data_IF_909511636259
#
_entry.id   IF_909511636259
#
_cell.length_a   1.000
_cell.length_b   1.000
_cell.length_c   1.000
_cell.angle_alpha   90.00
_cell.angle_beta   90.00
_cell.angle_gamma   90.00
#
_symmetry.space_group_name_H-M   'P 1'
#
loop_
_entity.id
_entity.type
_entity.pdbx_description
1 polymer ?
#
# COMPACT_ATOMS: atom_id res chain seq x y z
N UNK A 1 14.90 -15.69 -19.44
CA UNK A 1 14.32 -15.23 -18.42
C UNK A 1 12.88 -15.06 -18.48
N UNK A 2 11.81 -15.05 -18.35
CA UNK A 2 10.55 -14.23 -18.00
C UNK A 2 10.74 -13.12 -17.42
N UNK A 3 10.88 -11.75 -18.07
CA UNK A 3 10.52 -10.44 -18.25
C UNK A 3 9.55 -10.34 -16.71
N UNK A 4 9.84 -10.40 -15.83
CA UNK A 4 8.95 -10.07 -14.69
C UNK A 4 8.18 -8.86 -14.99
N UNK A 5 7.21 -8.26 -15.26
CA UNK A 5 6.95 -7.26 -15.29
C UNK A 5 6.27 -6.61 -13.85
N UNK A 6 7.44 -5.30 -13.61
CA UNK A 6 7.29 -4.78 -12.64
C UNK A 6 5.77 -4.43 -11.87
N UNK A 7 5.22 -4.65 -10.61
CA UNK A 7 4.02 -4.18 -9.99
C UNK A 7 3.84 -2.07 -10.19
N UNK A 8 5.38 -1.70 -10.84
CA UNK A 8 5.73 -0.78 -11.01
C UNK A 8 5.70 -0.28 -12.43
N UNK A 9 5.25 -1.40 -13.30
CA UNK A 9 5.00 -1.30 -15.05
C UNK A 9 3.87 -0.83 -15.40
N UNK A 10 3.39 0.37 -14.92
CA UNK A 10 2.18 0.47 -15.25
C UNK A 10 2.01 1.56 -16.18
N UNK A 11 1.34 1.73 -17.59
CA UNK A 11 1.05 2.22 -18.35
C UNK A 11 0.99 3.99 -18.19
N UNK A 12 1.28 5.11 -18.90
CA UNK A 12 1.74 6.53 -18.81
C UNK A 12 0.07 6.83 -18.50
N UNK A 13 -0.18 7.32 -17.24
CA UNK A 13 -1.55 7.84 -16.77
C UNK A 13 -2.32 7.13 -16.42
N UNK A 14 -2.15 6.40 -15.72
CA UNK A 14 -2.77 5.19 -14.85
C UNK A 14 -3.34 5.63 -13.92
N UNK A 15 -4.68 5.88 -13.33
CA UNK A 15 -4.80 6.25 -12.06
C UNK A 15 -4.17 5.76 -11.07
N UNK A 16 -3.33 4.81 -11.06
CA UNK A 16 -2.73 4.57 -9.47
C UNK A 16 -1.93 4.46 -9.84
N UNK A 17 -1.14 5.06 -10.83
CA UNK A 17 0.37 4.87 -11.14
C UNK A 17 1.05 5.92 -9.84
N UNK A 18 2.32 5.77 -10.06
CA UNK A 18 3.40 6.63 -8.76
C UNK A 18 3.10 7.54 -8.29
N UNK A 19 2.16 8.77 -9.16
CA UNK A 19 2.31 9.89 -9.35
C UNK A 19 1.13 10.08 -8.19
N UNK A 20 -0.13 9.06 -8.22
CA UNK A 20 -1.27 9.65 -7.37
C UNK A 20 -1.19 8.57 -5.72
N UNK A 21 -0.80 7.78 -5.95
CA UNK A 21 -0.40 7.19 -4.54
C UNK A 21 -1.56 7.13 -3.24
N UNK A 22 -2.48 7.23 -3.87
CA UNK A 22 -3.78 7.58 -2.93
C UNK A 22 -3.66 6.22 -1.45
N UNK A 23 -3.99 7.05 -0.54
CA UNK A 23 -3.74 6.31 0.68
C UNK A 23 -5.68 5.55 1.21
N UNK A 24 -5.56 4.59 2.08
CA UNK A 24 -6.91 4.00 1.81
C UNK A 24 -6.54 3.05 3.20
N UNK A 25 -7.75 2.30 3.83
CA UNK A 25 -7.26 1.41 4.77
C UNK A 25 -8.12 -0.20 4.33
N UNK A 26 -7.61 -0.79 4.39
CA UNK A 26 -7.75 -2.73 4.03
C UNK A 26 -7.38 -3.21 4.61
N UNK A 27 -8.10 -4.45 4.40
CA UNK A 27 -7.68 -6.15 5.28
C UNK A 27 -7.57 -6.81 4.20
N UNK A 28 -6.82 -8.37 4.36
CA UNK A 28 -7.05 -9.06 3.33
C UNK A 28 -8.00 -10.26 3.89
N UNK A 29 -8.58 -11.07 3.34
CA UNK A 29 -9.37 -12.49 3.33
C UNK A 29 -8.58 -13.19 4.62
N UNK A 30 -7.76 -13.50 4.34
CA UNK A 30 -7.50 -14.33 6.09
C UNK A 30 -7.63 -13.73 6.98
N UNK A 31 -7.20 -12.45 7.03
CA UNK A 31 -6.94 -11.76 8.46
C UNK A 31 -7.92 -9.92 8.35
N UNK A 32 -9.62 -10.53 8.12
CA UNK A 32 -10.17 -9.70 7.99
C UNK A 32 -10.37 -8.08 8.99
N UNK A 33 -10.00 -8.95 10.42
CA UNK A 33 -9.77 -7.73 11.19
C UNK A 33 -8.42 -7.24 11.32
N UNK A 34 -7.69 -7.53 10.52
CA UNK A 34 -6.16 -6.62 10.96
C UNK A 34 -6.24 -5.77 9.37
N UNK A 35 -7.13 -4.73 9.60
CA UNK A 35 -7.47 -2.93 9.29
C UNK A 35 -6.25 -2.42 9.55
N UNK A 36 -5.58 -1.76 8.22
CA UNK A 36 -4.08 -0.74 8.22
C UNK A 36 -4.36 -0.05 6.81
N UNK A 37 -3.28 0.96 7.05
CA UNK A 37 -3.38 1.78 6.00
C UNK A 37 -2.79 1.33 4.65
N UNK A 38 -3.14 1.37 3.89
CA UNK A 38 -2.53 0.76 2.57
C UNK A 38 -2.41 1.71 1.56
N UNK A 39 -1.52 1.85 0.38
CA UNK A 39 -1.50 2.40 -0.97
C UNK A 39 -1.70 1.74 -1.90
N UNK A 40 -2.38 2.19 -2.73
CA UNK A 40 -2.83 1.43 -4.04
C UNK A 40 -2.02 2.47 -4.66
N UNK A 41 -1.71 0.57 -6.15
CA UNK A 41 -0.81 1.14 -6.92
C UNK A 41 -1.06 -0.36 -8.30
N UNK A 42 -1.50 0.54 -9.55
CA UNK A 42 -1.91 -0.50 -9.90
C UNK A 42 -3.02 -1.43 -9.51
N UNK A 43 -3.00 -2.66 -9.69
CA UNK A 43 -3.88 -3.45 -9.05
C UNK A 43 -3.49 -4.40 -8.11
N UNK A 44 -2.17 -3.42 -7.10
CA UNK A 44 -1.93 -4.13 -5.70
C UNK A 44 -2.01 -3.09 -4.60
N UNK A 45 -1.99 -3.56 -3.51
CA UNK A 45 -1.98 -2.36 -2.23
C UNK A 45 -0.36 -3.11 -1.61
N UNK A 46 -0.07 -1.79 -1.40
CA UNK A 46 1.08 -1.78 -0.58
C UNK A 46 0.49 -1.37 1.06
N UNK A 47 0.85 -2.66 1.18
CA UNK A 47 0.98 -2.19 3.02
C UNK A 47 2.04 -1.07 3.69
N UNK A 48 1.15 -0.08 4.17
CA UNK A 48 2.27 1.33 4.56
C UNK A 48 3.17 0.72 5.49
N UNK A 49 2.03 -0.12 6.72
CA UNK A 49 2.76 0.12 8.15
C UNK A 49 3.72 -0.87 7.93
N UNK A 50 3.47 -1.87 7.52
CA UNK A 50 4.83 -3.44 6.82
C UNK A 50 6.05 -2.27 6.66
N UNK A 51 5.81 -1.38 5.50
CA UNK A 51 6.87 -0.74 4.43
C UNK A 51 7.01 0.61 5.68
N UNK A 52 6.67 1.17 6.62
CA UNK A 52 7.22 1.78 7.46
C UNK A 52 7.75 1.46 8.23
N UNK A 53 7.66 0.28 8.95
CA UNK A 53 8.37 -1.02 9.80
C UNK A 53 9.89 -1.56 9.51
N UNK A 54 9.66 -1.72 7.82
CA UNK A 54 10.84 -2.06 7.36
C UNK A 54 12.41 -0.74 7.36
N UNK A 55 10.92 0.14 6.96
CA UNK A 55 12.34 1.44 7.03
C UNK A 55 12.50 2.00 8.02
N UNK A 56 12.19 1.26 9.15
CA UNK A 56 12.43 2.17 10.58
C UNK A 56 12.22 3.49 10.69
N UNK A 57 10.91 3.95 10.34
CA UNK A 57 9.97 4.66 10.00
C UNK A 57 8.87 4.92 11.37
N UNK A 58 9.53 6.65 12.27
CA UNK A 58 8.70 6.86 13.41
C UNK A 58 7.19 6.66 12.62
N UNK A 59 6.56 6.81 11.97
CA UNK A 59 4.92 6.59 11.85
C UNK A 59 4.52 5.21 11.37
N UNK A 60 5.28 4.05 12.12
CA UNK A 60 5.17 2.99 11.66
C UNK A 60 3.56 2.45 12.20
N UNK A 61 3.60 2.89 13.65
CA UNK A 61 2.18 2.81 15.08
C UNK A 61 1.55 3.79 13.95
N UNK A 62 1.42 4.85 13.43
CA UNK A 62 0.06 5.47 13.18
C UNK A 62 -0.12 4.53 11.74
N UNK A 63 0.51 4.60 10.48
CA UNK A 63 0.23 3.43 9.29
C UNK A 63 -0.51 2.03 9.58
N UNK A 64 -0.21 1.68 10.85
CA UNK A 64 -1.03 0.54 11.29
C UNK A 64 -2.19 0.38 11.80
N UNK A 65 -2.63 1.82 11.85
CA UNK A 65 -4.41 1.92 12.43
C UNK A 65 -5.22 1.51 11.28
N UNK A 66 -6.64 1.53 11.62
CA UNK A 66 -7.50 0.70 10.96
C UNK A 66 -8.13 2.07 10.79
N UNK A 67 -7.94 3.59 10.40
CA UNK A 67 -8.48 4.31 9.88
C UNK A 67 -7.59 5.56 9.45
N UNK A 68 -7.83 6.35 8.32
CA UNK A 68 -6.92 7.50 7.77
C UNK A 68 -7.34 8.54 8.89
N UNK A 69 -8.63 8.46 9.54
CA UNK A 69 -8.88 9.74 10.52
C UNK A 69 -7.98 9.59 11.84
N UNK A 70 -7.58 10.82 12.50
CA UNK A 70 -7.20 10.48 13.96
C UNK A 70 -7.99 10.10 14.92
#
# INVERSE_FOLDING_TARGET
>A
MPEQSSPLDLPEGDPFGPHNLPYGVFSTPDHPEDRRVGVRIGNHVLDAGAAAHALGSPYAGLLAQPSLTP
#
